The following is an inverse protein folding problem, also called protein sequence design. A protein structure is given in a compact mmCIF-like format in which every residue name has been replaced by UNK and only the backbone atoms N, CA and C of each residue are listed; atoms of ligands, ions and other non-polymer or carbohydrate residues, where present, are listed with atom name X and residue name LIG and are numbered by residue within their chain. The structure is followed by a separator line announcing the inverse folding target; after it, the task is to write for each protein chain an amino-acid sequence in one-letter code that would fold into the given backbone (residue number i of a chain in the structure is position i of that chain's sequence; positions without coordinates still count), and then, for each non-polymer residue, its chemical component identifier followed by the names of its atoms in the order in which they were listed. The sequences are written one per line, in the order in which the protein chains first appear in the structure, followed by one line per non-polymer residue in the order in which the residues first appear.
data_IF_776147162708
#
_entry.id   IF_776147162708
#
_cell.length_a   1.000
_cell.length_b   1.000
_cell.length_c   1.000
_cell.angle_alpha   90.00
_cell.angle_beta   90.00
_cell.angle_gamma   90.00
#
_symmetry.space_group_name_H-M   'P 1'
#
loop_
_entity.id
_entity.type
_entity.pdbx_description
1 polymer ?
#
# COMPACT_ATOMS: atom_id res chain seq x y z
N UNK A 1 14.80 12.15 8.51
CA UNK A 1 14.09 12.08 7.62
C UNK A 1 13.41 11.03 7.46
N UNK A 2 11.98 11.54 7.54
CA UNK A 2 10.82 9.94 7.46
C UNK A 2 10.99 9.21 5.87
N UNK A 3 11.13 8.51 6.00
CA UNK A 3 10.80 7.75 4.50
C UNK A 3 9.24 7.47 3.79
N UNK A 4 8.90 8.17 3.22
CA UNK A 4 7.57 7.67 2.83
C UNK A 4 6.95 6.83 2.57
N UNK A 5 5.81 6.61 2.98
CA UNK A 5 5.50 5.25 3.13
C UNK A 5 4.39 5.40 1.67
N UNK A 6 4.65 3.89 0.93
CA UNK A 6 3.74 3.68 -0.21
C UNK A 6 2.46 2.34 0.60
N UNK A 7 1.46 3.38 0.44
CA UNK A 7 -0.19 1.76 0.76
C UNK A 7 -0.16 1.42 -0.67
N UNK A 8 -0.47 0.18 -0.79
CA UNK A 8 -1.02 -0.53 -2.05
C UNK A 8 -2.30 -1.31 -1.47
N UNK A 9 -3.26 -0.95 -1.81
CA UNK A 9 -4.57 -1.55 -1.92
C UNK A 9 -5.11 -2.46 -3.17
N UNK A 10 -5.28 -3.45 -2.71
CA UNK A 10 -5.61 -4.34 -4.06
C UNK A 10 -6.06 -5.64 -3.44
N UNK A 11 -7.82 -6.12 -3.86
CA UNK A 11 -8.38 -7.08 -3.69
C UNK A 11 -7.58 -8.15 -3.48
N UNK A 12 -7.12 -8.79 -4.58
CA UNK A 12 -6.27 -9.81 -4.92
C UNK A 12 -4.75 -10.31 -4.25
N UNK A 13 -4.74 -10.82 -3.44
CA UNK A 13 -3.73 -11.03 -2.69
C UNK A 13 -1.95 -11.48 -3.25
N UNK A 14 -2.33 -11.66 -4.42
CA UNK A 14 -1.19 -12.73 -5.23
C UNK A 14 -0.75 -11.11 -6.02
N UNK A 15 -1.42 -9.43 -6.24
CA UNK A 15 -1.25 -8.72 -6.74
C UNK A 15 -0.14 -7.68 -5.93
N UNK A 16 -0.88 -7.94 -4.17
CA UNK A 16 -0.50 -6.90 -3.17
C UNK A 16 1.07 -7.70 -3.00
N UNK A 17 1.40 -8.54 -2.86
CA UNK A 17 2.26 -9.24 -2.85
C UNK A 17 3.54 -9.16 -4.20
N UNK A 18 3.09 -9.39 -5.20
CA UNK A 18 3.82 -9.00 -6.22
C UNK A 18 4.73 -7.62 -6.63
N UNK A 19 3.34 -6.37 -6.17
CA UNK A 19 3.91 -5.09 -6.10
C UNK A 19 4.57 -4.91 -5.03
N UNK A 20 4.24 -5.07 -4.05
CA UNK A 20 5.17 -5.12 -2.61
C UNK A 20 6.69 -5.33 -2.74
N UNK A 21 6.56 -6.40 -3.66
CA UNK A 21 8.23 -7.16 -3.59
C UNK A 21 8.93 -6.23 -4.36
N UNK A 22 8.12 -5.44 -5.44
CA UNK A 22 8.93 -5.18 -6.44
C UNK A 22 9.12 -3.83 -6.13
N UNK A 23 8.25 -2.76 -5.32
CA UNK A 23 8.75 -1.52 -4.94
C UNK A 23 9.86 -1.75 -3.63
N UNK A 24 9.31 -2.58 -2.63
CA UNK A 24 10.66 -2.90 -1.34
C UNK A 24 12.28 -2.94 -2.05
N UNK A 25 11.98 -3.80 -3.13
CA UNK A 25 13.25 -3.83 -4.32
C UNK A 25 14.09 -2.86 -4.45
N UNK A 26 12.83 -1.68 -4.73
CA UNK A 26 13.26 -0.48 -5.34
C UNK A 26 13.51 0.35 -4.00
N UNK A 27 13.61 0.06 -2.91
CA UNK A 27 14.16 1.07 -1.61
C UNK A 27 12.88 1.47 -0.85
N UNK A 28 11.65 1.60 -1.34
CA UNK A 28 10.55 2.06 -1.19
C UNK A 28 10.12 1.32 0.80
N UNK A 29 9.78 1.70 1.30
CA UNK A 29 8.48 1.23 2.40
C UNK A 29 7.30 0.99 2.37
N UNK A 30 6.74 -0.18 2.10
CA UNK A 30 5.59 -0.43 1.51
C UNK A 30 4.93 -1.09 2.58
N UNK A 31 3.15 -0.49 2.94
CA UNK A 31 2.65 -1.73 3.19
C UNK A 31 1.26 -1.84 2.81
N UNK A 32 0.88 -3.29 2.34
CA UNK A 32 -0.02 -3.87 1.42
C UNK A 32 -1.27 -4.36 2.33
N UNK A 33 -2.28 -3.98 1.37
CA UNK A 33 -3.75 -3.79 2.13
C UNK A 33 -4.64 -5.01 0.93
N UNK A 34 -5.61 -6.09 1.57
CA UNK A 34 -6.66 -6.28 0.67
C UNK A 34 -8.10 -5.74 0.91
N UNK A 35 -8.16 -4.87 1.95
CA UNK A 35 -9.62 -4.42 1.85
C UNK A 35 -9.38 -2.97 2.19
N UNK A 36 -10.35 -2.19 2.35
CA UNK A 36 -10.28 -0.65 2.60
C UNK A 36 -10.39 -0.44 4.20
N UNK A 37 -11.44 -1.33 4.61
CA UNK A 37 -11.09 -0.82 6.24
C UNK A 37 -9.59 -1.73 7.11
N UNK A 38 -8.80 -2.51 6.43
CA UNK A 38 -7.82 -2.51 6.98
C UNK A 38 -6.66 -1.70 6.57
N UNK A 39 -6.86 -0.76 5.15
CA UNK A 39 -5.83 0.16 4.89
C UNK A 39 -6.82 1.38 6.15
N UNK A 40 -7.90 1.98 6.02
CA UNK A 40 -8.13 2.97 7.00
C UNK A 40 -7.84 2.85 8.31
N UNK A 41 -8.14 1.42 9.30
CA UNK A 41 -7.26 1.25 10.52
C UNK A 41 -5.82 1.22 10.22
N UNK A 42 -5.15 1.67 9.69
CA UNK A 42 -3.43 1.57 9.29
C UNK A 42 -3.30 3.22 9.65
N UNK A 43 -4.13 3.56 8.15
CA UNK A 43 -3.55 4.76 7.99
C UNK A 43 -3.57 5.69 9.00
N UNK A 44 -2.29 6.51 8.80
CA UNK A 44 -2.24 7.75 9.62
C UNK A 44 -2.08 9.57 8.81
N UNK A 45 -3.38 9.93 8.64
CA UNK A 45 -3.30 11.35 8.16
C UNK A 45 -2.26 12.16 8.63
N UNK A 46 -1.57 12.93 7.57
CA UNK A 46 -0.76 14.13 7.89
C UNK A 46 0.90 13.24 7.98
N UNK A 47 1.00 11.97 7.37
CA UNK A 47 2.50 11.59 6.61
C UNK A 47 2.63 11.90 6.06
N UNK A 48 3.89 11.91 5.22
CA UNK A 48 4.13 11.58 3.82
C UNK A 48 3.97 10.64 3.04
N UNK A 49 2.95 10.28 2.75
CA UNK A 49 2.65 9.16 1.79
C UNK A 49 2.08 8.91 -0.10
N UNK A 50 2.44 7.99 -0.05
CA UNK A 50 1.10 7.66 -1.30
C UNK A 50 0.32 6.36 -1.97
N UNK A 51 -1.05 6.36 -2.07
CA UNK A 51 -1.95 5.80 -1.96
C UNK A 51 -1.84 5.06 -3.68
N UNK A 52 -1.09 3.67 -4.23
CA UNK A 52 -1.60 2.95 -5.07
C UNK A 52 -2.67 2.00 -4.87
N UNK A 53 -3.94 2.44 -5.42
CA UNK A 53 -5.34 2.02 -5.39
C UNK A 53 -5.86 1.50 -6.49
N UNK A 54 -6.33 -0.58 -6.64
CA UNK A 54 -7.19 -0.60 -7.24
C UNK A 54 -8.49 -0.08 -7.75
N UNK A 55 -8.89 0.38 -8.52
CA UNK A 55 -10.01 1.24 -8.71
C UNK A 55 -11.53 0.19 -8.73
N UNK A 56 -11.28 -0.64 -9.32
CA UNK A 56 -12.27 -1.27 -10.02
C UNK A 56 -12.43 -2.99 -9.23
N UNK A 57 -11.83 -2.67 -7.78
CA UNK A 57 -12.48 -3.77 -6.60
C UNK A 57 -14.08 -4.13 -6.70
N UNK A 58 -14.52 -5.58 -6.14
CA UNK A 58 -15.81 -5.73 -5.99
C UNK A 58 -16.83 -4.98 -4.80
#
# INVERSE_FOLDING_TARGET
MSNPTVYLLDDEPGMVKAVTRLLRARGFEVQGFTTPASFLDAFRPGSDSCLILDVAMP
#
